data_IF_099302658441
#
_entry.id   IF_099302658441
#
_cell.length_a   1.000
_cell.length_b   1.000
_cell.length_c   1.000
_cell.angle_alpha   90.00
_cell.angle_beta   90.00
_cell.angle_gamma   90.00
#
_symmetry.space_group_name_H-M   'P 1'
#
loop_
_entity.id
_entity.type
_entity.pdbx_description
1 polymer ?
#
# COMPACT_ATOMS: atom_id res chain seq x y z
N UNK A 1 -42.74 1.28 -12.36
CA UNK A 1 -41.53 1.27 -12.38
C UNK A 1 -40.84 0.48 -12.88
N UNK A 2 -40.08 0.81 -13.89
CA UNK A 2 -39.55 0.23 -14.85
C UNK A 2 -38.25 -0.29 -14.27
N UNK A 3 -37.90 -2.11 -14.83
CA UNK A 3 -36.51 -2.60 -14.07
C UNK A 3 -35.40 -2.18 -15.08
N UNK A 4 -34.36 -1.71 -14.59
CA UNK A 4 -33.23 -1.58 -15.23
C UNK A 4 -32.40 -2.41 -14.80
N UNK A 5 -31.72 -3.16 -16.07
CA UNK A 5 -30.58 -4.03 -15.98
C UNK A 5 -29.25 -3.82 -15.57
N UNK A 6 -28.79 -5.34 -14.90
CA UNK A 6 -27.26 -4.95 -14.10
C UNK A 6 -26.91 -4.89 -15.70
N UNK A 7 -26.02 -4.06 -16.34
CA UNK A 7 -24.85 -4.27 -16.90
C UNK A 7 -23.54 -4.34 -16.38
N UNK A 8 -23.29 -5.69 -16.58
CA UNK A 8 -22.01 -6.58 -15.97
C UNK A 8 -20.65 -5.46 -16.53
N UNK A 9 -20.08 -4.44 -15.54
CA UNK A 9 -18.70 -3.86 -16.14
C UNK A 9 -17.54 -4.26 -15.17
N UNK A 10 -16.73 -5.08 -16.41
CA UNK A 10 -15.08 -5.37 -15.59
C UNK A 10 -14.71 -4.66 -15.38
N UNK A 11 -14.68 -3.76 -14.60
CA UNK A 11 -13.59 -2.85 -14.13
C UNK A 11 -12.50 -3.49 -13.73
N UNK A 12 -11.52 -3.20 -15.09
CA UNK A 12 -10.13 -3.61 -14.72
C UNK A 12 -9.74 -2.51 -13.93
N UNK A 13 -8.70 -2.98 -12.92
CA UNK A 13 -7.79 -2.81 -12.30
C UNK A 13 -6.48 -2.04 -12.98
N UNK A 14 -6.81 -0.64 -12.90
CA UNK A 14 -5.83 0.21 -13.51
C UNK A 14 -5.11 0.99 -12.24
N UNK A 15 -3.89 0.27 -12.13
CA UNK A 15 -2.58 0.11 -11.44
C UNK A 15 -2.40 2.16 -11.05
N UNK A 16 -1.33 2.36 -9.87
CA UNK A 16 -0.95 3.46 -9.54
C UNK A 16 -0.60 4.24 -10.50
N UNK A 17 -1.33 5.26 -10.54
CA UNK A 17 -0.63 7.01 -11.59
C UNK A 17 -0.93 8.17 -10.16
N UNK A 18 -0.01 8.27 -9.33
CA UNK A 18 0.29 9.44 -8.32
C UNK A 18 0.63 10.69 -9.17
N UNK A 19 -0.64 11.52 -9.72
CA UNK A 19 0.17 12.57 -10.70
C UNK A 19 1.07 13.60 -9.39
N UNK A 20 2.05 12.46 -9.17
CA UNK A 20 3.33 13.72 -8.93
C UNK A 20 4.21 14.18 -9.94
N UNK A 21 4.52 15.70 -10.78
CA UNK A 21 5.49 15.91 -11.33
C UNK A 21 6.33 15.70 -11.30
N UNK A 22 6.61 14.67 -12.34
CA UNK A 22 8.86 14.61 -12.16
C UNK A 22 9.25 15.83 -12.78
N UNK A 23 10.01 16.28 -12.25
CA UNK A 23 10.21 17.48 -13.03
C UNK A 23 12.00 17.32 -12.38
N UNK A 24 12.29 16.10 -13.41
CA UNK A 24 13.41 15.03 -13.47
C UNK A 24 13.73 14.22 -14.60
N UNK A 25 14.91 13.94 -15.06
CA UNK A 25 14.95 13.13 -16.66
C UNK A 25 14.71 11.67 -15.87
N UNK A 26 14.11 10.45 -16.31
CA UNK A 26 13.71 9.54 -16.14
C UNK A 26 14.73 7.98 -15.97
N UNK A 27 14.55 8.22 -14.64
CA UNK A 27 15.74 7.21 -13.61
C UNK A 27 16.19 6.19 -14.29
N UNK A 28 17.56 5.50 -14.37
CA UNK A 28 18.19 4.25 -15.08
C UNK A 28 17.76 3.20 -14.81
N UNK A 29 16.58 2.98 -13.69
CA UNK A 29 16.40 1.66 -13.23
C UNK A 29 14.45 2.08 -13.42
N UNK A 30 14.33 0.17 -12.86
CA UNK A 30 13.17 0.56 -13.14
C UNK A 30 12.05 0.45 -11.80
N UNK A 31 11.21 1.28 -11.91
CA UNK A 31 10.29 1.52 -10.75
C UNK A 31 8.82 0.73 -11.17
N UNK A 32 7.78 1.13 -10.37
CA UNK A 32 6.45 0.62 -10.03
C UNK A 32 5.44 1.28 -11.08
N UNK A 33 6.00 3.03 -11.24
CA UNK A 33 5.82 3.88 -12.54
C UNK A 33 6.05 3.80 -13.45
N UNK A 34 7.31 3.12 -13.79
CA UNK A 34 8.45 3.60 -15.19
C UNK A 34 9.30 2.57 -15.28
N UNK A 35 9.59 2.63 -16.89
CA UNK A 35 10.56 1.67 -16.67
C UNK A 35 10.52 0.17 -16.93
N UNK A 36 9.43 -0.40 -16.98
CA UNK A 36 8.98 -1.59 -16.88
C UNK A 36 10.66 -2.62 -17.76
N UNK A 37 11.03 -2.72 -18.66
CA UNK A 37 11.91 -3.20 -18.98
C UNK A 37 13.31 -2.87 -18.53
N UNK A 38 13.72 -2.24 -17.58
CA UNK A 38 15.08 -2.07 -16.83
C UNK A 38 15.23 -3.06 -15.69
N UNK A 39 16.39 -3.16 -14.94
CA UNK A 39 16.62 -3.52 -13.57
C UNK A 39 16.10 -2.58 -12.26
N UNK A 40 15.67 -3.57 -11.61
CA UNK A 40 15.36 -2.96 -10.13
C UNK A 40 16.72 -2.28 -10.05
N UNK A 41 16.60 -1.39 -8.83
CA UNK A 41 18.02 -0.57 -8.18
C UNK A 41 18.21 -1.45 -7.22
N UNK A 42 19.10 -1.75 -7.28
CA UNK A 42 20.12 -2.54 -6.30
C UNK A 42 20.91 -1.35 -5.33
N UNK A 43 20.79 -1.99 -4.09
CA UNK A 43 21.40 -1.04 -3.05
C UNK A 43 22.53 -0.88 -2.61
N UNK A 44 23.44 0.21 -2.29
CA UNK A 44 24.74 0.37 -2.42
C UNK A 44 25.02 0.73 -0.72
N UNK A 45 26.36 -0.02 -0.07
CA UNK A 45 26.45 0.61 1.20
C UNK A 45 26.68 2.25 1.30
N UNK A 46 26.33 2.72 2.62
CA UNK A 46 26.01 3.96 3.09
C UNK A 46 25.57 4.87 2.10
N UNK A 47 24.46 4.42 1.05
CA UNK A 47 23.72 5.45 -0.14
C UNK A 47 22.62 5.53 0.60
N UNK A 48 21.59 6.41 0.39
CA UNK A 48 20.26 6.21 0.51
C UNK A 48 19.71 5.85 -1.09
N UNK A 49 19.16 4.93 -0.89
CA UNK A 49 18.33 4.61 -2.36
C UNK A 49 17.25 6.00 -2.90
N UNK A 50 17.63 5.94 -3.53
CA UNK A 50 16.17 7.52 -4.57
C UNK A 50 15.42 7.02 -4.16
N UNK A 51 14.20 7.55 -4.12
CA UNK A 51 12.79 8.00 -4.16
C UNK A 51 12.17 7.04 -5.11
N UNK A 52 10.90 6.25 -4.53
CA UNK A 52 10.14 5.23 -5.37
C UNK A 52 11.25 3.98 -6.10
N UNK A 53 11.84 3.85 -5.83
CA UNK A 53 13.16 3.01 -6.38
C UNK A 53 12.52 1.69 -5.87
N UNK A 54 12.41 1.55 -4.56
CA UNK A 54 11.65 0.12 -4.12
C UNK A 54 10.32 -0.45 -4.89
N UNK A 55 10.03 -1.78 -5.02
CA UNK A 55 9.08 -2.32 -5.34
C UNK A 55 8.24 -2.44 -4.54
N UNK A 56 6.53 -1.56 -4.34
CA UNK A 56 5.45 -1.85 -3.24
C UNK A 56 4.33 -3.43 -3.72
N UNK A 57 4.86 -4.05 -2.52
CA UNK A 57 4.01 -5.22 -2.68
C UNK A 57 2.85 -5.26 -1.27
N UNK A 58 1.37 -5.39 -1.71
CA UNK A 58 0.39 -5.59 -1.16
C UNK A 58 0.52 -6.91 -0.82
N UNK A 59 0.14 -6.96 0.52
CA UNK A 59 -0.35 -8.40 1.22
C UNK A 59 -0.34 -8.22 2.76
N UNK A 60 -0.53 -9.17 3.48
CA UNK A 60 -0.43 -9.33 5.16
C UNK A 60 -0.09 -9.66 5.75
N UNK A 61 0.55 -9.18 7.10
CA UNK A 61 1.77 -9.59 7.77
C UNK A 61 1.32 -10.56 8.17
N UNK A 62 1.73 -11.50 8.09
CA UNK A 62 1.76 -12.86 9.05
C UNK A 62 2.82 -13.28 10.43
N UNK A 63 3.97 -12.93 10.10
CA UNK A 63 5.09 -12.81 11.89
C UNK A 63 5.68 -11.55 11.41
N UNK A 64 6.16 -11.11 12.83
CA UNK A 64 6.79 -10.37 12.95
C UNK A 64 7.97 -10.68 14.10
N UNK A 65 9.21 -10.63 13.78
CA UNK A 65 10.21 -10.74 14.68
C UNK A 65 10.72 -9.20 14.83
N UNK A 66 10.12 -8.44 15.95
CA UNK A 66 11.13 -7.57 15.92
C UNK A 66 12.15 -6.71 16.70
N UNK A 67 12.41 -7.77 17.26
CA UNK A 67 14.74 -7.66 17.65
C UNK A 67 14.99 -7.85 16.03
N UNK A 68 15.06 -8.93 15.52
CA UNK A 68 15.59 -8.79 14.27
C UNK A 68 14.97 -7.82 13.01
N UNK A 69 14.13 -7.10 13.12
CA UNK A 69 13.66 -6.25 12.07
C UNK A 69 12.82 -6.87 10.89
N UNK A 70 12.88 -8.33 11.25
CA UNK A 70 12.58 -8.99 10.03
C UNK A 70 10.65 -9.91 10.05
N UNK A 71 10.45 -10.46 9.12
CA UNK A 71 9.23 -11.01 9.23
C UNK A 71 8.70 -11.32 8.28
N UNK A 72 7.35 -12.39 8.34
CA UNK A 72 6.67 -12.71 7.18
C UNK A 72 5.74 -12.20 6.53
N UNK A 73 5.08 -11.64 5.18
CA UNK A 73 4.17 -11.52 4.61
C UNK A 73 3.14 -12.09 3.90
N UNK A 74 2.24 -12.35 3.67
CA UNK A 74 1.32 -13.28 2.25
C UNK A 74 1.06 -12.09 1.44
N UNK A 75 1.44 -12.30 0.22
CA UNK A 75 1.43 -11.46 -0.92
C UNK A 75 -0.17 -11.66 -1.12
N UNK A 76 -0.71 -10.69 -1.95
CA UNK A 76 -1.74 -11.29 -3.02
C UNK A 76 -2.34 -11.79 -3.75
N UNK A 77 -1.26 -13.13 -3.85
CA UNK A 77 -0.76 -14.13 -5.23
C UNK A 77 -1.27 -15.18 -3.98
N UNK A 78 -0.88 -15.09 -2.78
CA UNK A 78 -1.49 -16.22 -1.52
C UNK A 78 -0.02 -17.00 -1.31
N UNK A 79 1.31 -16.37 -1.93
CA UNK A 79 2.50 -16.75 -1.18
C UNK A 79 3.10 -15.96 -0.46
N UNK A 80 4.01 -16.75 0.57
CA UNK A 80 4.73 -16.19 1.90
C UNK A 80 6.05 -15.48 1.56
N UNK A 81 6.18 -14.48 2.19
CA UNK A 81 7.67 -13.95 1.51
C UNK A 81 7.99 -13.36 2.87
N UNK A 82 9.24 -13.40 2.99
CA UNK A 82 10.33 -13.19 3.66
C UNK A 82 10.63 -11.50 3.55
N UNK A 83 10.57 -10.84 4.98
CA UNK A 83 11.54 -9.37 4.64
C UNK A 83 12.91 -8.98 6.13
N UNK A 84 13.18 -8.78 5.51
CA UNK A 84 14.30 -7.64 6.82
C UNK A 84 14.33 -6.42 6.53
N UNK A 85 13.75 -5.35 7.26
CA UNK A 85 14.22 -4.12 7.83
C UNK A 85 15.59 -3.37 7.13
N UNK A 86 15.71 -2.56 6.68
CA UNK A 86 16.98 -1.77 6.56
C UNK A 86 16.98 -1.25 7.53
N UNK A 87 18.14 -0.38 7.56
CA UNK A 87 18.53 -0.09 9.02
C UNK A 87 17.88 1.47 9.15
N UNK A 88 18.04 2.09 8.09
CA UNK A 88 16.87 2.99 7.87
C UNK A 88 15.72 2.63 7.74
N UNK A 89 14.78 1.95 7.64
CA UNK A 89 13.62 1.15 7.42
C UNK A 89 12.70 1.76 8.32
N UNK A 90 11.35 2.24 7.82
CA UNK A 90 10.31 2.35 8.30
C UNK A 90 9.26 1.41 8.58
N UNK A 91 7.69 1.38 10.05
CA UNK A 91 6.65 0.88 9.75
C UNK A 91 6.01 2.34 10.14
N UNK A 92 5.21 2.36 9.31
CA UNK A 92 3.67 3.48 9.45
C UNK A 92 2.40 2.65 9.93
N UNK A 93 2.05 2.73 11.28
CA UNK A 93 0.34 2.24 11.63
C UNK A 93 -0.35 3.47 12.02
N UNK A 94 -1.62 3.12 11.40
CA UNK A 94 -2.74 4.32 11.31
C UNK A 94 -1.82 5.36 11.51
N UNK A 95 -1.11 5.88 10.17
CA UNK A 95 -0.96 7.35 10.01
C UNK A 95 0.41 8.06 11.00
N UNK A 96 1.19 7.11 12.08
CA UNK A 96 2.19 7.28 12.75
C UNK A 96 2.87 6.56 12.78
N UNK A 97 4.20 6.89 12.68
CA UNK A 97 5.78 6.18 12.46
C UNK A 97 5.20 5.18 13.91
N UNK A 98 5.38 3.55 13.98
CA UNK A 98 5.07 2.59 14.96
C UNK A 98 6.68 1.51 14.78
N UNK A 99 6.94 0.78 15.74
CA UNK A 99 7.80 -0.35 15.63
C UNK A 99 6.93 -1.33 15.50
N UNK A 100 7.44 -2.33 14.84
CA UNK A 100 7.32 -4.07 13.92
C UNK A 100 6.32 -4.26 15.20
N UNK A 101 6.58 -4.17 16.44
CA UNK A 101 5.59 -5.27 17.49
C UNK A 101 4.68 -4.38 17.59
N UNK A 102 4.55 -3.06 17.37
CA UNK A 102 2.92 -2.22 17.71
C UNK A 102 2.35 -2.70 16.28
N UNK A 103 2.35 -3.23 15.28
CA UNK A 103 1.76 -3.69 14.18
C UNK A 103 1.15 -5.12 14.19
N UNK A 104 -0.20 -5.32 14.42
CA UNK A 104 -1.05 -6.45 14.90
C UNK A 104 -0.44 -7.38 13.69
N UNK A 105 -0.48 -8.53 13.60
CA UNK A 105 -0.31 -9.36 12.77
C UNK A 105 -1.83 -9.87 12.26
N UNK A 106 -1.84 -9.89 11.05
CA UNK A 106 -3.34 -9.65 9.96
C UNK A 106 -3.43 -8.20 9.28
N UNK A 107 -2.43 -7.95 9.86
CA UNK A 107 -2.91 -6.30 9.26
C UNK A 107 -2.45 -6.62 7.48
N UNK A 108 -3.15 -5.46 7.17
CA UNK A 108 -2.80 -5.61 5.64
C UNK A 108 -2.36 -4.27 5.25
N UNK A 109 -0.79 -4.09 4.70
CA UNK A 109 -0.07 -3.71 4.75
C UNK A 109 0.90 -3.27 3.02
N UNK A 110 1.72 -2.49 2.61
CA UNK A 110 2.19 -2.15 1.47
C UNK A 110 3.56 -2.26 2.30
N UNK A 111 4.63 -3.32 1.08
CA UNK A 111 5.50 -3.62 1.66
C UNK A 111 6.42 -3.22 0.79
N UNK A 112 7.53 -1.93 0.86
CA UNK A 112 8.25 -1.64 -0.08
C UNK A 112 9.35 -2.01 -0.32
N UNK A 113 9.91 -2.58 -1.09
CA UNK A 113 10.88 -3.81 -0.83
C UNK A 113 11.75 -3.68 -2.04
N UNK A 114 13.25 -3.46 -1.81
CA UNK A 114 14.65 -3.47 -2.82
C UNK A 114 14.68 -5.20 -2.67
N UNK A 115 15.08 -5.31 -4.19
CA UNK A 115 15.67 -7.03 -4.27
C UNK A 115 17.38 -7.20 -3.64
N UNK A 116 17.57 -8.71 -3.13
CA UNK A 116 18.67 -8.86 -2.42
C UNK A 116 19.45 -9.49 -3.22
N UNK A 117 20.69 -9.81 -3.11
CA UNK A 117 21.97 -10.18 -4.08
C UNK A 117 21.25 -11.54 -4.94
N UNK A 118 20.79 -12.18 -4.49
CA UNK A 118 19.12 -13.20 -5.57
C UNK A 118 18.26 -12.62 -6.43
N UNK A 119 17.92 -11.33 -6.27
CA UNK A 119 17.05 -10.89 -6.87
C UNK A 119 15.34 -11.26 -5.91
N UNK A 120 15.82 -11.62 -5.14
CA UNK A 120 14.51 -11.50 -3.99
C UNK A 120 14.13 -10.74 -3.46
N UNK A 121 12.75 -10.24 -3.73
CA UNK A 121 12.36 -8.75 -2.64
C UNK A 121 11.96 -8.87 -1.05
N UNK A 122 13.23 -8.61 -0.61
CA UNK A 122 13.45 -9.12 0.96
C UNK A 122 13.89 -8.17 1.60
N UNK A 123 14.07 -7.44 1.04
CA UNK A 123 15.04 -5.77 1.73
C UNK A 123 13.91 -4.74 1.97
N UNK A 124 13.29 -4.45 3.01
CA UNK A 124 11.97 -3.35 3.84
C UNK A 124 12.92 -2.53 3.64
N UNK A 125 12.80 -1.75 2.87
CA UNK A 125 12.76 0.34 3.29
C UNK A 125 11.43 0.45 3.68
N UNK A 126 10.24 0.30 3.71
CA UNK A 126 8.65 1.56 4.15
C UNK A 126 8.04 0.18 3.94
N UNK A 127 7.06 -0.17 5.18
CA UNK A 127 5.90 -0.46 5.51
C UNK A 127 4.91 0.43 5.82
N UNK A 128 3.66 0.07 5.29
CA UNK A 128 2.39 1.17 5.37
C UNK A 128 1.27 0.54 5.38
N UNK A 129 0.47 0.68 6.90
CA UNK A 129 -0.94 -0.06 6.46
C UNK A 129 -1.91 0.66 5.61
N UNK A 130 -2.56 -0.13 4.92
CA UNK A 130 -3.70 0.42 3.97
C UNK A 130 -4.31 1.45 4.08
N UNK A 131 -4.54 1.89 4.75
CA UNK A 131 -4.77 3.86 5.52
C UNK A 131 -3.84 4.55 5.11
N UNK A 132 -2.81 4.17 6.09
CA UNK A 132 -1.74 5.38 5.61
C UNK A 132 -1.03 5.32 4.16
N UNK A 133 -0.93 4.18 3.66
CA UNK A 133 -1.11 4.25 2.34
C UNK A 133 -1.64 4.67 1.49
N UNK A 134 -3.05 4.77 1.80
CA UNK A 134 -4.00 5.70 1.02
C UNK A 134 -4.36 6.92 1.18
N UNK A 135 -3.66 7.93 2.89
CA UNK A 135 -3.53 8.97 2.89
C UNK A 135 -2.70 9.51 2.16
N UNK A 136 -1.45 8.83 2.12
CA UNK A 136 0.42 9.11 1.47
C UNK A 136 -0.47 9.67 0.13
N UNK A 137 -1.54 9.03 -0.46
CA UNK A 137 -1.92 9.06 -2.01
C UNK A 137 -3.09 10.15 -1.94
N UNK A 138 -3.20 10.90 -1.42
CA UNK A 138 -4.06 11.65 -1.30
C UNK A 138 -5.41 10.80 -1.54
N UNK A 139 -5.78 10.07 -0.89
CA UNK A 139 -6.87 9.12 -1.11
C UNK A 139 -7.82 9.36 -0.15
N UNK A 140 -9.24 9.64 -0.17
CA UNK A 140 -10.05 9.53 0.91
C UNK A 140 -11.39 9.43 0.88
N UNK A 141 -12.18 8.84 2.02
CA UNK A 141 -13.63 8.11 1.58
C UNK A 141 -14.55 9.26 1.76
N UNK A 142 -15.37 9.79 1.11
CA UNK A 142 -16.56 10.53 1.29
C UNK A 142 -17.69 9.34 1.88
N UNK A 143 -17.96 9.49 3.54
CA UNK A 143 -19.21 8.79 3.64
C UNK A 143 -20.39 9.47 2.94
N UNK A 144 -21.41 8.67 1.81
CA UNK A 144 -22.40 9.11 1.76
C UNK A 144 -24.16 8.58 2.44
N UNK A 145 -23.86 7.17 3.01
CA UNK A 145 -25.10 6.55 3.68
C UNK A 145 -24.20 5.50 4.45
N UNK A 146 -25.31 5.28 5.21
CA UNK A 146 -25.05 4.14 6.85
C UNK A 146 -26.20 3.28 6.63
N UNK A 147 -25.81 1.86 5.73
CA UNK A 147 -27.25 1.25 6.24
C UNK A 147 -26.50 -0.30 7.06
N UNK A 148 -27.47 -1.00 7.35
CA UNK A 148 -27.07 -1.99 8.34
C UNK A 148 -26.06 -3.24 7.52
N UNK A 149 -25.55 -3.41 8.60
CA UNK A 149 -24.21 -3.36 8.12
C UNK A 149 -23.29 -3.38 7.02
N UNK A 150 -23.50 -2.26 6.46
CA UNK A 150 -22.62 -1.40 4.93
C UNK A 150 -22.41 -0.15 4.97
N UNK A 151 -21.77 0.54 4.68
CA UNK A 151 -21.21 2.15 4.30
C UNK A 151 -20.98 2.50 2.94
N UNK A 152 -22.11 3.29 2.66
CA UNK A 152 -22.18 3.61 1.30
C UNK A 152 -21.03 4.86 0.75
N UNK A 153 -19.64 4.42 -0.02
CA UNK A 153 -18.98 5.48 0.41
C UNK A 153 -18.64 6.05 -1.32
N UNK A 154 -18.29 7.53 -1.69
CA UNK A 154 -17.29 7.75 -2.25
C UNK A 154 -16.07 8.34 -2.63
N UNK A 155 -15.09 7.52 -2.54
CA UNK A 155 -13.64 7.52 -3.01
C UNK A 155 -13.30 9.19 -4.13
N UNK A 156 -12.36 9.51 -3.00
CA UNK A 156 -11.74 10.99 -3.17
C UNK A 156 -10.56 10.58 -3.21
N UNK A 157 -10.15 10.62 -4.97
CA UNK A 157 -8.16 11.35 -4.90
C UNK A 157 -7.51 12.58 -5.17
N UNK A 158 -6.79 13.39 -4.70
CA UNK A 158 -6.35 14.35 -4.72
C UNK A 158 -7.86 15.79 -4.97
N UNK A 159 -8.12 15.41 -3.86
CA UNK A 159 -9.89 16.36 -3.64
C UNK A 159 -10.60 15.87 -5.30
N UNK A 160 -10.59 14.83 -5.83
CA UNK A 160 -11.96 14.96 -6.95
C UNK A 160 -12.76 13.62 -6.47
N UNK A 161 -13.98 13.10 -7.04
CA UNK A 161 -14.53 11.74 -6.44
C UNK A 161 -14.10 11.47 -7.53
N UNK A 162 -13.92 10.12 -7.46
CA UNK A 162 -12.95 8.56 -8.15
C UNK A 162 -13.49 7.56 -8.33
N UNK A 163 -14.87 7.60 -7.34
CA UNK A 163 -15.93 6.33 -8.08
C UNK A 163 -16.41 6.10 -6.27
N UNK A 164 -17.29 5.19 -6.20
CA UNK A 164 -18.03 4.93 -5.24
C UNK A 164 -17.59 3.29 -4.74
N UNK A 165 -17.51 3.30 -3.70
CA UNK A 165 -17.27 1.69 -2.98
C UNK A 165 -18.53 1.38 -1.66
N UNK A 166 -19.00 0.36 -1.76
CA UNK A 166 -19.54 -0.20 -0.35
C UNK A 166 -18.74 -0.73 0.19
N UNK A 167 -18.56 -0.89 1.56
CA UNK A 167 -17.65 -1.35 2.73
C UNK A 167 -18.54 -2.23 3.89
N UNK A 168 -18.29 -3.50 3.33
CA UNK A 168 -19.44 -5.00 4.71
C UNK A 168 -18.42 -4.07 6.33
N UNK A 169 -19.79 -3.67 7.34
CA UNK A 169 -19.03 -3.57 8.43
C UNK A 169 -19.82 -4.60 9.58
N UNK A 170 -19.55 -4.65 10.50
CA UNK A 170 -19.82 -5.93 11.44
C UNK A 170 -19.66 -5.04 12.91
N UNK A 171 -19.93 -5.78 14.19
CA UNK A 171 -19.80 -5.19 14.92
C UNK A 171 -18.35 -5.25 15.91
N UNK A 172 -17.13 -5.83 14.91
CA UNK A 172 -15.70 -5.83 15.52
C UNK A 172 -15.09 -4.16 14.48
N UNK A 173 -15.98 -3.83 13.49
CA UNK A 173 -15.48 -2.76 12.67
C UNK A 173 -15.47 -1.62 13.72
N UNK A 174 -14.50 -0.61 13.52
CA UNK A 174 -14.01 0.39 13.87
C UNK A 174 -14.00 1.87 13.15
N UNK A 175 -14.66 2.89 12.79
CA UNK A 175 -14.32 3.75 12.06
C UNK A 175 -14.10 4.48 12.35
N UNK A 176 -12.47 5.45 12.15
CA UNK A 176 -12.01 6.62 13.00
C UNK A 176 -12.38 7.80 12.09
N UNK A 177 -12.53 8.99 12.56
CA UNK A 177 -12.94 10.23 11.71
C UNK A 177 -11.14 11.23 11.64
N UNK A 178 -10.84 10.74 10.19
CA UNK A 178 -9.63 11.64 10.18
C UNK A 178 -9.49 13.24 10.19
N UNK A 179 -9.03 13.55 11.13
CA UNK A 179 -8.48 15.24 10.94
C UNK A 179 -8.01 15.76 9.68
N UNK A 180 -9.28 16.31 9.17
CA UNK A 180 -8.58 17.29 7.49
C UNK A 180 -8.07 18.29 7.61
#
# INVERSE_FOLDING_TARGET
MKPVRAAGLLAALACCGGLWAQDGAAPAYRTDAANPGAAWYQLRPLEFPPRDSAHAIAGTLVAADFIHRSGTFRAADGTLRDFAMLPYGTALYAGAEAELRDVPLGTSCVFHLHPDATGAFTRLAAMEDDFSAAVAQGTTWRLDAVHDGTLATTMRRAGADAGGAAFAVDAATRVWKGEA
#
